data_IF_491145063615
#
_entry.id   IF_491145063615
#
_cell.length_a   1.000
_cell.length_b   1.000
_cell.length_c   1.000
_cell.angle_alpha   90.00
_cell.angle_beta   90.00
_cell.angle_gamma   90.00
#
_symmetry.space_group_name_H-M   'P 1'
#
loop_
_entity.id
_entity.type
_entity.pdbx_description
1 polymer ?
#
# COMPACT_ATOMS: atom_id res chain seq x y z
N UNK A 1 -12.10 -38.33 22.75
CA UNK A 1 -11.44 -36.73 22.45
C UNK A 1 -10.01 -36.19 22.92
N UNK A 2 -10.19 -35.38 21.54
CA UNK A 2 -8.43 -34.70 21.47
C UNK A 2 -8.25 -34.08 22.82
N UNK A 3 -7.03 -34.11 23.54
CA UNK A 3 -6.69 -33.44 24.75
C UNK A 3 -6.90 -31.91 23.71
N UNK A 4 -6.58 -31.56 23.19
CA UNK A 4 -6.64 -30.58 22.26
C UNK A 4 -7.75 -29.60 22.40
N UNK A 5 -8.84 -30.38 21.95
CA UNK A 5 -10.45 -29.51 22.11
C UNK A 5 -10.33 -29.23 23.50
N UNK A 6 -9.99 -29.55 24.58
CA UNK A 6 -10.39 -29.30 25.98
C UNK A 6 -9.83 -28.34 26.41
N UNK A 7 -8.77 -27.84 26.15
CA UNK A 7 -8.06 -26.56 26.17
C UNK A 7 -8.64 -25.04 26.08
N UNK A 8 -8.60 -24.38 27.51
CA UNK A 8 -9.12 -23.31 27.10
C UNK A 8 -8.83 -22.86 25.73
N UNK A 9 -9.38 -21.77 25.39
CA UNK A 9 -9.50 -21.05 24.10
C UNK A 9 -8.13 -20.08 24.38
N UNK A 10 -7.37 -19.36 25.30
CA UNK A 10 -6.26 -18.88 25.23
C UNK A 10 -5.23 -19.87 25.04
N UNK A 11 -5.53 -21.08 25.72
CA UNK A 11 -3.93 -21.88 25.12
C UNK A 11 -3.88 -22.23 23.96
N UNK A 12 -5.39 -22.47 23.20
CA UNK A 12 -5.50 -22.77 21.77
C UNK A 12 -5.13 -21.26 21.27
N UNK A 13 -5.11 -20.40 21.28
CA UNK A 13 -4.44 -19.19 20.66
C UNK A 13 -3.31 -19.19 20.67
N UNK A 14 -2.41 -19.11 22.00
CA UNK A 14 -1.15 -19.52 22.02
C UNK A 14 -0.26 -20.24 21.46
N UNK A 15 -1.10 -21.21 21.10
CA UNK A 15 -0.52 -22.76 20.36
C UNK A 15 -0.61 -22.26 18.82
N UNK A 16 -2.16 -22.16 18.54
CA UNK A 16 -2.37 -21.50 16.77
C UNK A 16 -1.59 -20.48 16.24
N UNK A 17 -1.05 -19.21 17.52
CA UNK A 17 -0.08 -18.36 17.21
C UNK A 17 0.94 -18.33 16.74
N UNK A 18 1.88 -19.66 16.99
CA UNK A 18 3.54 -20.58 16.79
C UNK A 18 3.47 -21.28 16.24
N UNK A 19 1.81 -21.63 15.04
CA UNK A 19 2.08 -22.43 13.79
C UNK A 19 1.97 -21.89 12.63
N UNK A 20 3.20 -22.49 11.73
CA UNK A 20 3.24 -21.82 10.41
C UNK A 20 2.03 -21.65 9.80
N UNK A 21 1.54 -20.83 8.93
CA UNK A 21 0.23 -20.51 8.02
C UNK A 21 -0.45 -22.29 7.40
N UNK A 22 0.50 -22.89 6.92
CA UNK A 22 0.32 -23.62 6.36
C UNK A 22 -0.17 -25.15 6.94
N UNK A 23 0.20 -25.07 8.54
CA UNK A 23 -0.44 -26.02 9.43
C UNK A 23 -1.68 -25.52 10.38
N UNK A 24 -1.67 -24.57 10.16
CA UNK A 24 -3.18 -23.32 10.67
C UNK A 24 -4.15 -23.74 9.07
N UNK A 25 -4.06 -23.82 7.99
CA UNK A 25 -4.86 -24.52 7.24
C UNK A 25 -4.70 -25.83 7.17
N UNK A 26 -4.04 -26.57 7.41
CA UNK A 26 -4.43 -28.09 7.74
C UNK A 26 -5.15 -28.49 8.96
N UNK A 27 -4.71 -27.58 10.11
CA UNK A 27 -5.35 -27.70 11.41
C UNK A 27 -7.07 -27.51 11.30
N UNK A 28 -6.78 -26.42 10.62
CA UNK A 28 -8.75 -26.44 10.24
C UNK A 28 -9.46 -27.25 9.47
N UNK A 29 -8.98 -28.08 8.79
CA UNK A 29 -10.01 -29.27 8.35
C UNK A 29 -9.78 -30.62 8.97
N UNK A 30 -8.95 -30.68 10.18
CA UNK A 30 -9.09 -31.73 10.79
C UNK A 30 -10.42 -31.81 12.08
N UNK A 31 -10.52 -29.97 11.85
CA UNK A 31 -11.50 -30.58 13.25
C UNK A 31 -12.46 -29.05 13.22
N UNK A 32 -14.02 -29.13 13.02
CA UNK A 32 -14.72 -27.67 13.09
C UNK A 32 -15.02 -26.68 14.39
N UNK A 33 -14.80 -27.10 14.87
CA UNK A 33 -13.83 -26.59 16.28
C UNK A 33 -12.69 -25.85 16.65
N UNK A 34 -11.68 -26.32 16.26
CA UNK A 34 -10.31 -25.53 15.84
C UNK A 34 -10.37 -25.02 14.62
N UNK A 35 -11.54 -25.36 13.54
CA UNK A 35 -11.51 -24.06 12.11
C UNK A 35 -12.12 -22.88 12.84
N UNK A 36 -13.21 -22.71 13.62
CA UNK A 36 -13.55 -21.51 14.22
C UNK A 36 -12.68 -20.82 14.61
N UNK A 37 -11.30 -21.58 15.83
CA UNK A 37 -10.78 -20.76 16.59
C UNK A 37 -9.64 -20.69 15.82
N UNK A 38 -8.95 -20.67 14.46
CA UNK A 38 -8.09 -20.71 13.42
C UNK A 38 -8.15 -19.91 12.40
N UNK A 39 -9.50 -19.32 11.98
CA UNK A 39 -10.05 -18.44 11.09
C UNK A 39 -9.07 -16.61 11.24
N UNK A 40 -9.19 -16.72 12.11
CA UNK A 40 -8.93 -14.94 12.65
C UNK A 40 -6.93 -15.07 12.00
N UNK A 41 -6.34 -15.97 12.57
CA UNK A 41 -5.25 -16.28 12.47
C UNK A 41 -4.90 -16.28 10.71
N UNK A 42 -5.89 -16.76 9.94
CA UNK A 42 -5.58 -16.97 8.51
C UNK A 42 -5.96 -15.90 7.23
N UNK A 43 -7.15 -14.93 8.08
CA UNK A 43 -7.32 -13.95 7.33
C UNK A 43 -6.69 -12.50 8.03
N UNK A 44 -6.04 -12.33 9.04
CA UNK A 44 -6.01 -11.15 9.87
C UNK A 44 -4.79 -10.03 8.95
N UNK A 45 -3.89 -10.99 7.95
CA UNK A 45 -2.85 -10.67 7.62
C UNK A 45 -2.86 -11.41 5.96
N UNK A 46 -2.87 -10.53 4.94
CA UNK A 46 -3.26 -10.83 3.52
C UNK A 46 -1.99 -10.52 2.99
N UNK A 47 -1.22 -11.06 2.04
CA UNK A 47 -0.18 -10.13 1.32
C UNK A 47 -0.81 -10.81 -0.37
N UNK A 48 -1.04 -9.67 -0.79
CA UNK A 48 -1.41 -10.21 -2.76
C UNK A 48 -0.42 -9.84 -3.26
N UNK A 49 0.31 -10.54 -4.03
CA UNK A 49 1.34 -10.53 -5.26
C UNK A 49 0.89 -10.35 -6.82
N UNK A 50 1.04 -9.66 -7.74
CA UNK A 50 0.96 -9.84 -8.95
C UNK A 50 1.83 -10.58 -9.36
N UNK A 51 1.54 -11.48 -10.35
CA UNK A 51 2.71 -12.37 -10.84
C UNK A 51 2.55 -11.86 -12.37
N UNK A 52 1.88 -10.50 -13.08
CA UNK A 52 2.22 -10.10 -13.88
C UNK A 52 3.71 -9.65 -14.36
N UNK A 53 4.71 -9.20 -13.30
CA UNK A 53 5.76 -8.69 -12.79
C UNK A 53 6.85 -9.38 -13.38
N UNK A 54 6.85 -10.55 -13.81
CA UNK A 54 8.22 -11.65 -14.31
C UNK A 54 8.10 -11.77 -15.80
N UNK A 55 7.14 -10.93 -16.17
CA UNK A 55 7.08 -11.27 -17.89
C UNK A 55 8.08 -9.98 -18.62
N UNK A 56 9.39 -10.55 -18.80
CA UNK A 56 10.32 -9.95 -19.58
C UNK A 56 9.75 -9.67 -21.07
N UNK A 57 9.17 -8.33 -21.61
CA UNK A 57 8.33 -8.13 -22.53
C UNK A 57 9.44 -8.94 -23.57
N UNK A 58 8.92 -9.82 -24.04
CA UNK A 58 9.96 -10.48 -25.57
C UNK A 58 9.48 -9.33 -26.36
N UNK A 59 10.25 -8.99 -26.85
CA UNK A 59 10.71 -7.55 -27.66
C UNK A 59 9.90 -8.75 -28.93
N UNK A 60 8.89 -8.04 -29.75
CA UNK A 60 8.43 -8.37 -30.81
C UNK A 60 7.99 -9.60 -30.57
N UNK A 61 6.52 -9.64 -30.26
CA UNK A 61 5.42 -10.83 -30.96
C UNK A 61 3.90 -10.07 -31.03
N UNK A 62 3.69 -10.13 -32.07
CA UNK A 62 2.71 -9.40 -32.02
C UNK A 62 1.08 -10.73 -31.64
N UNK A 63 -0.05 -10.16 -31.96
CA UNK A 63 -1.19 -11.01 -31.22
C UNK A 63 -1.19 -12.37 -30.27
N UNK A 64 -1.49 -12.25 -28.73
CA UNK A 64 -2.85 -12.94 -27.77
C UNK A 64 -2.30 -12.53 -26.78
N UNK A 65 -3.19 -11.53 -26.23
CA UNK A 65 -3.23 -11.36 -24.68
C UNK A 65 -3.54 -12.23 -23.90
N UNK A 66 -2.78 -13.31 -23.45
CA UNK A 66 -3.16 -14.43 -22.50
C UNK A 66 -3.16 -13.92 -20.76
N UNK A 67 -4.49 -13.84 -20.84
CA UNK A 67 -4.86 -13.43 -19.83
C UNK A 67 -4.73 -13.62 -18.13
N UNK A 68 -4.10 -12.93 -16.96
CA UNK A 68 -3.92 -12.77 -16.31
C UNK A 68 -4.46 -13.96 -14.87
N UNK A 69 -3.48 -13.94 -14.60
CA UNK A 69 -4.27 -15.03 -13.18
C UNK A 69 -5.18 -14.51 -12.23
N UNK A 70 -6.37 -13.86 -13.07
CA UNK A 70 -7.34 -13.26 -12.47
C UNK A 70 -8.41 -14.49 -11.53
N UNK A 71 -7.96 -15.82 -11.29
CA UNK A 71 -8.67 -16.20 -10.45
C UNK A 71 -8.67 -16.41 -8.92
N UNK A 72 -7.17 -16.19 -8.64
CA UNK A 72 -7.00 -16.11 -7.09
C UNK A 72 -7.27 -14.92 -6.28
N UNK A 73 -7.45 -13.68 -7.18
CA UNK A 73 -7.94 -12.65 -6.61
C UNK A 73 -9.46 -12.41 -6.56
N UNK A 74 -10.17 -13.44 -7.58
CA UNK A 74 -11.12 -12.83 -7.56
C UNK A 74 -12.10 -13.70 -7.10
N UNK A 75 -11.44 -15.18 -6.23
CA UNK A 75 -11.76 -16.06 -5.26
C UNK A 75 -12.28 -14.91 -4.06
N UNK A 76 -10.62 -14.32 -3.42
CA UNK A 76 -10.91 -13.70 -2.62
C UNK A 76 -12.09 -12.64 -2.95
N UNK A 77 -11.96 -12.05 -3.35
CA UNK A 77 -13.38 -11.09 -3.39
C UNK A 77 -14.53 -11.36 -3.37
N UNK A 78 -14.86 -12.59 -3.92
CA UNK A 78 -16.12 -13.56 -4.02
C UNK A 78 -15.65 -13.98 -2.55
N UNK A 79 -14.78 -14.33 -1.78
CA UNK A 79 -14.86 -15.00 -0.03
C UNK A 79 -15.31 -13.83 0.47
N UNK A 80 -15.10 -12.18 0.46
CA UNK A 80 -15.23 -11.27 1.10
C UNK A 80 -16.45 -10.89 1.09
N UNK A 81 -17.02 -11.11 -0.57
CA UNK A 81 -18.74 -10.69 -0.63
C UNK A 81 -19.42 -11.88 -0.01
N UNK A 82 -19.37 -12.71 -0.14
CA UNK A 82 -19.73 -14.20 0.37
C UNK A 82 -19.70 -14.17 2.03
N UNK A 83 -19.17 -13.81 2.45
CA UNK A 83 -18.75 -13.59 3.89
C UNK A 83 -17.95 -12.72 4.90
N UNK A 84 -18.94 -11.39 5.29
CA UNK A 84 -18.67 -10.40 5.84
C UNK A 84 -17.85 -10.99 7.47
N UNK A 85 -17.94 -11.36 8.16
CA UNK A 85 -17.58 -11.91 9.09
C UNK A 85 -16.09 -12.29 8.99
N UNK A 86 -15.69 -12.76 7.71
CA UNK A 86 -13.83 -13.24 7.42
C UNK A 86 -13.50 -11.74 6.75
N UNK A 87 -14.03 -11.14 6.48
CA UNK A 87 -13.32 -9.74 5.59
C UNK A 87 -13.00 -9.17 6.76
N UNK A 88 -14.19 -8.90 7.75
CA UNK A 88 -13.89 -8.34 9.03
C UNK A 88 -12.90 -8.49 10.13
N UNK A 89 -12.41 -10.05 9.85
CA UNK A 89 -10.91 -10.55 10.43
C UNK A 89 -9.90 -9.79 9.84
N UNK A 90 -9.52 -8.61 8.59
CA UNK A 90 -8.54 -8.79 7.65
C UNK A 90 -7.93 -7.27 8.52
N UNK A 91 -6.98 -7.23 9.14
CA UNK A 91 -6.37 -6.15 9.86
C UNK A 91 -5.41 -5.52 8.80
N UNK A 92 -4.45 -6.71 8.67
CA UNK A 92 -3.54 -6.27 7.44
C UNK A 92 -3.45 -6.42 5.95
N UNK A 93 -3.01 -5.45 5.24
CA UNK A 93 -3.36 -5.43 3.49
C UNK A 93 -1.35 -5.43 3.25
N UNK A 94 -1.10 -6.49 2.46
CA UNK A 94 0.36 -5.98 1.33
C UNK A 94 -0.19 -6.33 -0.37
N UNK A 95 0.46 -5.12 -0.85
CA UNK A 95 -0.04 -5.20 -2.28
C UNK A 95 1.78 -5.15 -2.38
N UNK A 96 1.91 -6.58 -3.27
CA UNK A 96 3.29 -6.54 -3.70
C UNK A 96 3.29 -6.77 -5.27
N UNK A 97 4.29 -5.54 -5.92
CA UNK A 97 4.44 -5.90 -7.46
C UNK A 97 3.20 -5.24 -8.28
N UNK A 98 2.26 -4.35 -7.18
CA UNK A 98 0.66 -3.92 -8.19
C UNK A 98 1.19 -3.15 -9.48
N UNK A 99 0.27 -3.34 -9.95
CA UNK A 99 0.37 -2.27 -11.32
C UNK A 99 -0.31 -1.12 -10.97
N UNK A 100 0.26 -0.14 -10.73
CA UNK A 100 -0.97 1.47 -10.60
C UNK A 100 -2.05 1.41 -11.49
N UNK A 101 -2.47 0.70 -12.22
CA UNK A 101 -3.93 0.87 -12.75
C UNK A 101 -4.95 -0.42 -12.21
N UNK A 102 -4.53 -0.89 -11.65
CA UNK A 102 -4.72 -2.20 -11.31
C UNK A 102 -6.29 -1.75 -9.98
N UNK A 103 -8.03 -2.23 -10.11
CA UNK A 103 -8.72 -1.89 -9.83
C UNK A 103 -8.42 -2.61 -8.13
N UNK A 104 -7.64 -3.75 -8.60
CA UNK A 104 -8.26 -5.10 -6.69
C UNK A 104 -7.77 -4.13 -6.03
N UNK A 105 -7.18 -3.03 -5.33
CA UNK A 105 -7.16 -2.70 -4.23
C UNK A 105 -8.46 -1.75 -3.58
N UNK A 106 -8.62 -1.12 -4.59
CA UNK A 106 -9.85 -0.21 -4.14
C UNK A 106 -11.23 -1.17 -3.77
N UNK A 107 -11.22 -2.55 -4.81
CA UNK A 107 -12.25 -3.61 -4.22
C UNK A 107 -12.11 -4.15 -3.24
N UNK A 108 -11.32 -4.59 -2.82
CA UNK A 108 -10.40 -5.25 -1.30
C UNK A 108 -10.75 -4.48 -0.09
N UNK A 109 -10.21 -2.55 -0.18
CA UNK A 109 -10.55 -1.90 0.65
C UNK A 109 -12.00 -1.97 0.85
N UNK A 110 -13.09 -1.77 -0.21
CA UNK A 110 -14.31 -1.67 0.19
C UNK A 110 -15.07 -2.70 1.48
N UNK A 111 -14.56 -4.08 1.69
CA UNK A 111 -14.65 -5.24 2.09
C UNK A 111 -14.35 -5.50 3.42
N UNK A 112 -13.01 -4.24 3.91
CA UNK A 112 -12.31 -5.03 4.85
C UNK A 112 -12.46 -3.70 5.62
N UNK A 113 -13.57 -3.67 6.81
CA UNK A 113 -14.12 -2.29 8.04
C UNK A 113 -13.17 -1.89 8.93
N UNK A 114 -12.33 -3.38 9.30
CA UNK A 114 -11.59 -3.32 10.45
C UNK A 114 -9.96 -3.01 9.90
N UNK A 115 -9.56 -2.95 9.10
CA UNK A 115 -8.29 -2.80 8.39
C UNK A 115 -7.52 -1.32 8.90
N UNK A 116 -6.34 -1.92 9.58
CA UNK A 116 -5.42 -1.04 10.38
C UNK A 116 -4.53 -1.04 9.81
N UNK A 117 -3.73 -1.73 8.69
CA UNK A 117 -2.51 -1.58 8.23
C UNK A 117 -2.28 -1.77 6.76
N UNK A 118 -2.25 -1.14 6.09
CA UNK A 118 -1.96 -0.99 4.79
C UNK A 118 -0.19 -1.28 4.02
N UNK A 119 0.64 -1.94 3.50
CA UNK A 119 1.49 -1.66 2.65
C UNK A 119 1.15 -1.95 0.94
N UNK A 120 1.30 -0.79 0.26
CA UNK A 120 1.32 -0.60 -1.27
C UNK A 120 2.78 -0.90 -1.67
N UNK A 121 3.22 -1.68 -2.38
CA UNK A 121 4.57 -2.04 -2.85
C UNK A 121 3.97 -2.05 -4.53
N UNK A 122 3.93 -1.32 -5.58
CA UNK A 122 3.69 -0.45 -6.57
C UNK A 122 4.87 -1.05 -7.93
N UNK A 123 4.61 -1.37 -9.31
CA UNK A 123 5.29 -1.66 -10.19
C UNK A 123 5.01 -0.76 -11.28
N UNK A 124 6.00 -0.09 -11.13
CA UNK A 124 5.84 1.06 -12.63
C UNK A 124 6.31 0.18 -13.83
N UNK A 125 5.55 0.25 -14.77
CA UNK A 125 5.84 -0.71 -15.64
C UNK A 125 5.78 0.96 -17.23
N UNK A 126 7.21 0.80 -17.90
CA UNK A 126 7.49 1.59 -18.71
C UNK A 126 7.01 0.91 -20.27
N UNK A 127 6.10 1.44 -20.80
CA UNK A 127 5.92 0.81 -22.41
C UNK A 127 6.66 1.95 -23.05
N UNK A 128 6.75 1.58 -24.42
CA UNK A 128 7.20 2.47 -25.72
C UNK A 128 6.54 3.90 -25.75
N UNK A 129 4.99 3.86 -25.45
CA UNK A 129 4.42 5.22 -25.83
C UNK A 129 3.52 6.15 -24.50
N UNK A 130 3.79 5.07 -23.42
CA UNK A 130 3.17 5.17 -22.15
C UNK A 130 3.86 4.51 -21.42
N UNK A 131 3.87 5.59 -19.45
CA UNK A 131 4.23 5.14 -18.27
C UNK A 131 3.08 4.72 -17.46
N UNK A 132 2.96 3.48 -17.11
CA UNK A 132 1.94 3.69 -16.11
C UNK A 132 2.37 3.91 -14.84
N UNK A 133 1.58 5.24 -14.88
CA UNK A 133 1.60 6.12 -13.62
C UNK A 133 0.64 6.06 -12.45
N UNK A 134 1.26 5.94 -11.20
CA UNK A 134 0.29 6.37 -10.02
C UNK A 134 -0.37 7.39 -9.91
N UNK A 135 -2.01 7.13 -10.29
CA UNK A 135 -2.78 8.26 -9.71
C UNK A 135 -3.18 8.31 -8.18
N UNK A 136 -2.49 9.39 -7.72
CA UNK A 136 -2.27 9.68 -6.43
C UNK A 136 -3.23 10.18 -5.82
N UNK A 137 -4.98 10.50 -6.60
CA UNK A 137 -5.85 11.14 -6.36
C UNK A 137 -6.95 9.82 -6.51
N UNK A 138 -7.00 8.98 -6.89
CA UNK A 138 -7.03 7.76 -6.83
C UNK A 138 -7.48 6.61 -6.02
N UNK A 139 -5.21 7.04 -5.35
CA UNK A 139 -4.91 6.22 -4.30
C UNK A 139 -5.75 6.88 -3.21
N UNK A 140 -5.71 8.49 -2.96
CA UNK A 140 -6.52 8.94 -1.40
C UNK A 140 -8.22 8.56 -2.04
N UNK A 141 -8.92 8.25 -2.85
CA UNK A 141 -10.32 8.27 -3.08
C UNK A 141 -10.31 6.63 -2.62
N UNK A 142 -9.56 5.53 -2.89
CA UNK A 142 -9.96 4.35 -2.65
C UNK A 142 -9.57 4.31 -1.09
N UNK A 143 -8.26 4.67 -0.54
CA UNK A 143 -7.80 4.74 0.66
C UNK A 143 -9.20 5.56 1.79
N UNK A 144 -10.15 6.53 1.49
CA UNK A 144 -10.97 6.93 2.27
C UNK A 144 -12.15 5.72 2.78
N UNK A 145 -12.13 4.12 1.87
CA UNK A 145 -13.41 3.32 2.73
C UNK A 145 -12.53 2.84 3.82
N UNK A 146 -11.10 2.88 4.63
CA UNK A 146 -10.80 2.26 5.61
C UNK A 146 -9.90 3.67 6.90
N UNK A 147 -10.66 5.30 6.38
CA UNK A 147 -10.20 6.66 6.87
C UNK A 147 -10.32 6.28 8.52
N UNK A 148 -11.16 5.37 8.99
CA UNK A 148 -11.53 5.53 10.33
C UNK A 148 -10.55 4.27 11.11
N UNK A 149 -10.26 3.33 10.39
CA UNK A 149 -9.47 2.05 11.08
C UNK A 149 -7.93 2.09 10.85
N UNK A 150 -7.91 2.76 9.38
CA UNK A 150 -6.09 2.75 9.03
C UNK A 150 -5.35 3.58 10.05
N UNK A 151 -4.12 2.66 10.67
CA UNK A 151 -3.55 3.30 11.78
C UNK A 151 -2.21 3.35 10.72
N UNK A 152 -1.52 2.35 9.89
CA UNK A 152 -0.55 2.60 9.44
C UNK A 152 -0.27 2.65 8.17
N UNK A 153 0.18 3.19 7.01
CA UNK A 153 0.41 3.01 5.65
C UNK A 153 1.78 3.34 5.11
N UNK A 154 1.87 2.16 4.40
CA UNK A 154 3.32 2.27 3.51
C UNK A 154 2.69 2.51 2.57
N UNK A 155 3.48 3.25 1.13
CA UNK A 155 3.35 3.19 0.18
C UNK A 155 5.28 3.04 -0.09
N UNK A 156 5.39 2.16 -1.57
CA UNK A 156 6.43 2.43 -2.54
C UNK A 156 6.45 2.27 -3.57
N UNK A 157 7.24 2.15 -4.48
CA UNK A 157 7.26 1.84 -5.32
C UNK A 157 8.32 1.19 -5.84
N UNK A 158 8.24 0.75 -7.49
CA UNK A 158 9.90 0.46 -7.67
C UNK A 158 9.51 0.61 -9.38
N UNK A 159 9.92 1.04 -10.67
CA UNK A 159 10.15 0.79 -12.12
C UNK A 159 10.97 -0.08 -12.76
N UNK A 160 10.84 -0.71 -14.08
CA UNK A 160 11.55 -1.09 -14.90
C UNK A 160 12.45 -0.71 -15.26
N UNK A 161 13.95 -0.93 -14.62
CA UNK A 161 15.63 -0.44 -14.87
C UNK A 161 15.63 -0.56 -16.52
N UNK A 162 15.00 -1.60 -17.39
CA UNK A 162 15.44 -1.53 -19.08
C UNK A 162 15.23 -0.43 -19.42
N UNK A 163 14.85 0.60 -19.55
CA UNK A 163 14.67 1.79 -20.11
C UNK A 163 15.73 2.91 -19.80
N UNK A 164 17.22 2.73 -20.83
CA UNK A 164 18.26 3.73 -20.09
C UNK A 164 18.04 5.24 -20.47
N UNK A 165 17.21 5.32 -21.48
CA UNK A 165 15.97 6.81 -22.30
C UNK A 165 15.76 7.59 -21.69
N UNK A 166 15.94 8.10 -20.37
CA UNK A 166 15.24 9.09 -19.73
C UNK A 166 14.81 10.15 -20.05
N UNK A 167 13.98 9.98 -21.24
CA UNK A 167 13.23 11.56 -20.78
C UNK A 167 12.28 11.32 -19.64
N UNK A 168 11.92 13.19 -19.20
CA UNK A 168 11.20 13.27 -17.72
C UNK A 168 9.93 12.71 -17.31
N UNK A 169 9.91 11.17 -17.45
CA UNK A 169 8.41 10.86 -17.14
C UNK A 169 8.23 11.20 -15.53
N UNK A 170 6.79 11.51 -15.28
CA UNK A 170 6.53 11.12 -13.77
C UNK A 170 6.41 9.92 -13.34
N UNK A 171 6.21 9.42 -12.52
CA UNK A 171 5.91 8.22 -12.34
C UNK A 171 4.19 8.07 -11.23
N UNK A 172 4.16 9.42 -10.90
CA UNK A 172 3.05 9.65 -10.49
C UNK A 172 2.48 11.09 -11.09
N UNK A 173 1.41 11.15 -10.45
CA UNK A 173 0.32 12.15 -11.49
C UNK A 173 -0.65 12.87 -9.44
N UNK A 174 -0.84 14.30 -9.71
CA UNK A 174 -1.76 14.47 -8.76
C UNK A 174 -1.14 14.05 -7.21
N UNK A 175 -2.16 14.35 -6.09
CA UNK A 175 -1.37 14.26 -4.64
C UNK A 175 -2.59 13.66 -4.13
N UNK A 176 -1.76 12.62 -3.11
CA UNK A 176 -2.42 11.81 -2.08
C UNK A 176 -2.65 12.60 -0.55
N UNK A 177 -3.88 13.28 -0.57
CA UNK A 177 -4.81 13.83 0.72
C UNK A 177 -4.75 12.76 1.41
N UNK A 178 -4.60 12.67 2.93
CA UNK A 178 -5.13 11.59 3.98
C UNK A 178 -5.35 12.91 5.26
N UNK A 179 -5.65 13.94 5.10
CA UNK A 179 -6.05 14.59 5.84
C UNK A 179 -7.00 14.45 6.54
N UNK A 180 -8.23 13.62 6.41
CA UNK A 180 -9.46 13.09 6.60
C UNK A 180 -9.18 12.06 7.30
N UNK A 181 -7.79 11.41 7.54
CA UNK A 181 -7.61 9.89 7.69
C UNK A 181 -7.35 10.49 9.40
N UNK A 182 -8.36 10.52 10.59
CA UNK A 182 -7.52 11.08 12.01
C UNK A 182 -7.14 9.80 12.83
N UNK A 183 -7.03 8.62 12.32
CA UNK A 183 -6.46 7.31 12.99
C UNK A 183 -5.17 6.80 12.38
N UNK A 184 -4.98 8.06 11.33
CA UNK A 184 -3.51 7.29 10.54
C UNK A 184 -2.39 8.12 11.61
N UNK A 185 -1.72 6.87 12.48
CA UNK A 185 -0.55 6.99 12.90
C UNK A 185 0.47 7.46 12.22
N UNK A 186 0.79 5.90 11.63
CA UNK A 186 2.29 5.76 10.95
C UNK A 186 2.18 6.24 9.18
N UNK A 187 2.70 6.86 8.65
CA UNK A 187 2.84 6.68 7.47
C UNK A 187 3.99 7.25 7.07
N UNK A 188 4.26 6.36 6.02
CA UNK A 188 5.46 6.28 4.79
C UNK A 188 4.94 6.18 3.65
N UNK A 189 5.47 7.43 2.41
CA UNK A 189 5.00 7.56 1.32
C UNK A 189 6.22 8.38 0.78
N UNK A 190 6.61 7.86 -0.45
CA UNK A 190 7.20 8.73 -1.72
C UNK A 190 6.61 10.46 -1.17
N UNK A 191 7.52 11.66 -1.72
CA UNK A 191 6.99 12.47 -1.19
C UNK A 191 6.33 13.10 -2.75
N UNK A 192 6.71 12.43 -3.68
CA UNK A 192 5.68 12.62 -4.98
C UNK A 192 4.85 12.32 -5.63
N UNK A 193 4.00 11.11 -4.64
CA UNK A 193 3.13 10.64 -4.35
C UNK A 193 1.95 11.45 -3.61
N UNK A 194 2.71 12.07 -2.43
CA UNK A 194 1.97 12.68 -1.25
C UNK A 194 1.30 14.10 -1.94
N UNK A 195 2.84 14.49 -2.71
CA UNK A 195 2.33 16.22 -2.89
C UNK A 195 1.89 16.23 -4.74
N UNK A 196 2.05 15.54 -5.11
CA UNK A 196 2.12 15.20 -6.87
C UNK A 196 3.80 15.25 -7.01
N UNK A 197 4.30 15.53 -8.07
CA UNK A 197 5.66 15.67 -9.45
C UNK A 197 5.78 16.79 -9.13
N UNK A 198 4.79 17.99 -9.52
CA UNK A 198 5.24 19.24 -9.79
C UNK A 198 5.17 20.34 -8.53
N UNK A 199 6.39 21.25 -8.26
CA UNK A 199 6.34 21.82 -7.25
C UNK A 199 5.21 22.95 -7.12
N UNK A 200 4.94 23.52 -8.05
CA UNK A 200 4.34 24.83 -8.49
C UNK A 200 2.37 23.87 -8.57
N UNK A 201 2.54 22.63 -8.59
CA UNK A 201 0.85 22.17 -8.21
C UNK A 201 0.82 21.61 -6.85
N UNK A 202 1.78 21.59 -5.87
CA UNK A 202 2.28 20.65 -4.60
C UNK A 202 0.96 21.54 -3.50
N UNK A 203 0.25 20.78 -3.39
CA UNK A 203 -0.18 21.36 -1.83
C UNK A 203 0.77 21.56 -0.44
N UNK A 204 0.29 22.24 0.26
CA UNK A 204 0.71 22.48 1.17
C UNK A 204 1.16 21.24 2.31
N UNK A 205 2.31 20.53 3.17
CA UNK A 205 2.21 19.60 4.04
C UNK A 205 0.90 19.82 4.60
N UNK A 206 0.93 20.76 5.49
CA UNK A 206 -0.55 21.02 6.08
C UNK A 206 -1.79 20.19 5.66
N UNK A 207 -2.11 20.77 4.36
CA UNK A 207 -3.45 20.02 3.88
C UNK A 207 -3.81 19.03 3.38
N UNK A 208 -2.75 17.95 3.59
CA UNK A 208 -2.32 16.47 3.17
C UNK A 208 -2.07 15.50 4.47
N UNK A 209 -1.65 15.80 5.32
CA UNK A 209 -1.51 15.60 6.40
C UNK A 209 -2.40 14.95 7.28
N UNK A 210 -3.12 13.98 7.94
CA UNK A 210 -3.63 13.81 9.09
C UNK A 210 -3.40 14.67 10.27
N UNK A 211 -4.56 14.82 11.25
CA UNK A 211 -4.06 15.33 12.93
C UNK A 211 -3.41 14.22 13.28
N UNK A 212 -3.95 13.30 13.49
CA UNK A 212 -3.74 12.02 14.49
C UNK A 212 -2.27 11.60 14.01
N UNK A 213 -1.17 12.17 13.35
CA UNK A 213 0.20 11.46 13.22
C UNK A 213 1.20 11.48 13.63
N UNK A 214 1.72 10.48 14.10
CA UNK A 214 2.23 10.33 15.04
C UNK A 214 4.09 10.08 14.85
N UNK A 215 4.16 9.70 13.66
CA UNK A 215 5.36 8.94 12.74
C UNK A 215 5.03 9.35 11.30
N UNK A 216 5.96 10.30 10.69
CA UNK A 216 5.79 10.36 9.09
C UNK A 216 7.60 10.25 8.77
N UNK A 217 7.57 9.85 7.48
CA UNK A 217 8.70 8.84 6.85
C UNK A 217 8.59 9.57 5.21
N UNK A 218 9.45 9.70 4.31
CA UNK A 218 9.86 9.70 2.99
C UNK A 218 10.06 8.51 2.84
N UNK A 219 9.64 7.84 1.93
CA UNK A 219 9.87 6.68 1.46
C UNK A 219 11.32 7.26 0.26
N UNK A 220 12.15 7.01 -0.04
CA UNK A 220 13.16 6.61 -1.20
C UNK A 220 13.10 6.75 -2.15
N UNK A 221 12.81 7.18 -3.25
CA UNK A 221 12.56 7.39 -4.95
C UNK A 221 13.41 6.69 -4.93
N UNK A 222 13.15 5.22 -5.64
CA UNK A 222 14.36 3.97 -6.44
C UNK A 222 15.17 4.63 -7.31
N UNK A 223 14.80 5.35 -7.93
CA UNK A 223 15.86 6.59 -9.30
C UNK A 223 16.74 7.34 -8.48
N UNK A 224 16.76 7.88 -7.10
CA UNK A 224 17.75 8.55 -6.57
C UNK A 224 18.72 8.34 -6.89
N UNK A 225 19.23 6.90 -6.96
CA UNK A 225 20.89 6.35 -7.07
C UNK A 225 21.72 6.61 -8.04
N UNK A 226 21.36 7.49 -9.33
CA UNK A 226 22.34 7.74 -10.35
C UNK A 226 22.14 9.01 -11.01
N UNK A 227 20.94 9.43 -11.68
CA UNK A 227 20.62 10.63 -12.60
C UNK A 227 20.47 12.05 -11.63
N UNK A 228 21.82 12.44 -12.09
CA UNK A 228 21.93 13.99 -11.68
C UNK A 228 20.52 14.68 -12.25
N UNK A 229 19.82 14.64 -13.58
CA UNK A 229 18.89 15.05 -14.32
C UNK A 229 17.24 14.66 -13.78
N UNK A 230 16.99 14.06 -13.30
CA UNK A 230 15.90 13.41 -12.78
C UNK A 230 15.46 14.05 -11.64
N UNK A 231 16.45 14.92 -11.08
CA UNK A 231 16.97 15.34 -9.16
C UNK A 231 15.43 16.75 -9.30
N UNK A 232 13.97 16.58 -9.83
CA UNK A 232 13.45 17.86 -9.59
C UNK A 232 13.17 18.27 -8.48
N UNK A 233 12.70 17.32 -7.55
CA UNK A 233 12.90 16.82 -5.95
C UNK A 233 13.97 17.40 -5.40
N UNK A 234 15.06 16.92 -5.73
CA UNK A 234 16.28 16.71 -5.39
C UNK A 234 17.60 17.61 -5.75
N UNK A 235 17.74 18.60 -6.79
CA UNK A 235 18.49 18.60 -7.67
C UNK A 235 19.44 19.86 -6.83
N UNK A 236 20.39 19.40 -6.49
CA UNK A 236 21.43 20.47 -5.61
C UNK A 236 21.62 21.51 -6.21
N UNK A 237 21.24 21.95 -7.71
CA UNK A 237 21.04 23.71 -8.19
C UNK A 237 19.54 24.23 -7.80
N UNK A 238 18.50 23.03 -7.35
CA UNK A 238 16.82 23.60 -7.56
C UNK A 238 16.13 22.70 -6.32
N UNK A 239 16.44 22.51 -5.45
CA UNK A 239 16.34 22.45 -3.94
C UNK A 239 15.48 23.04 -3.34
N UNK A 240 15.31 24.72 -3.82
CA UNK A 240 14.68 25.78 -3.17
C UNK A 240 13.52 25.17 -3.01
N UNK A 241 12.77 24.56 -4.11
CA UNK A 241 11.10 24.92 -4.00
C UNK A 241 10.04 23.68 -3.30
N UNK A 242 11.07 22.66 -3.04
CA UNK A 242 11.00 21.60 -2.14
C UNK A 242 11.34 21.54 -1.00
N UNK A 243 12.31 22.08 -0.75
CA UNK A 243 12.71 22.04 0.61
C UNK A 243 12.33 23.44 1.67
N UNK A 244 11.60 24.84 0.62
CA UNK A 244 11.13 26.09 1.14
C UNK A 244 9.90 25.42 1.36
N UNK A 245 9.09 24.33 0.52
CA UNK A 245 7.91 23.48 1.17
C UNK A 245 7.97 22.95 2.43
N UNK A 246 8.85 22.10 2.65
CA UNK A 246 9.41 21.08 3.99
C UNK A 246 9.68 22.28 5.39
N UNK A 247 11.04 23.18 5.03
CA UNK A 247 11.29 24.40 5.65
C UNK A 247 9.94 24.97 6.56
N UNK A 248 9.41 25.42 4.97
CA UNK A 248 8.05 26.11 5.90
C UNK A 248 7.11 25.74 6.38
N UNK A 249 6.53 24.15 6.44
CA UNK A 249 5.95 22.87 7.44
C UNK A 249 6.61 23.02 8.64
N UNK A 250 7.91 23.05 8.34
CA UNK A 250 9.09 22.78 10.02
C UNK A 250 9.18 23.91 10.53
N UNK A 251 9.32 25.13 9.63
CA UNK A 251 9.60 26.16 10.35
C UNK A 251 8.97 27.15 11.21
N UNK A 252 9.62 27.54 12.77
CA UNK A 252 9.00 27.48 13.73
C UNK A 252 8.07 27.33 14.60
N UNK A 253 7.79 25.35 14.13
CA UNK A 253 7.29 24.45 14.70
C UNK A 253 5.67 24.54 14.09
N UNK A 254 5.13 25.06 13.17
CA UNK A 254 4.09 25.38 12.89
C UNK A 254 3.27 23.80 12.49
N UNK A 255 3.94 23.14 11.92
CA UNK A 255 3.46 21.51 11.89
C UNK A 255 2.65 20.95 13.62
N UNK A 256 3.16 21.59 14.57
CA UNK A 256 2.66 21.14 15.75
C UNK A 256 1.41 21.65 15.94
N UNK A 257 0.85 22.81 14.80
CA UNK A 257 -0.57 23.10 15.07
C UNK A 257 -1.49 22.51 14.35
N UNK A 258 -0.72 21.32 13.39
CA UNK A 258 -1.58 20.64 12.26
C UNK A 258 -1.67 19.24 12.73
N UNK A 259 -0.29 19.00 13.29
CA UNK A 259 0.12 17.37 13.42
C UNK A 259 0.76 17.48 14.60
N UNK A 260 -0.29 17.48 16.15
CA UNK A 260 0.50 18.33 16.85
C UNK A 260 1.48 16.78 17.82
N UNK A 261 0.70 15.29 17.17
CA UNK A 261 1.11 14.49 17.71
C UNK A 261 3.23 13.76 17.16
N UNK A 262 3.32 14.55 15.88
CA UNK A 262 4.49 13.96 15.59
C UNK A 262 5.71 14.07 16.24
N UNK A 263 6.17 13.18 15.85
CA UNK A 263 7.37 12.94 16.92
C UNK A 263 9.12 12.69 15.92
#
# INVERSE_FOLDING_TARGET
>A
ISPLLNLPQELKDVVVSHLRREDIARLRRTCRSLGTTTLPFLYQDIALQSTESNKTYPKESTASSRKLDEPHHALLLRTFFESSDLSALVKSLSFRRISPESAMPKNILAFTPNLTTIHYDYFVIRNEDCVNQINAYSLSTALRQVRNTLKHLKITYKADENYSNLELYTYSHGHCSLATMSRLEILEIPLNILLDYGPEKAPRLADVLPRGLIRFGFVPDPWNRGYRRLQQWWDVNSIEPVWDLIVGFVDRGKWKEIVPDLK
#
